data_IF_939865422027
#
_entry.id   IF_939865422027
#
_cell.length_a   1.000
_cell.length_b   1.000
_cell.length_c   1.000
_cell.angle_alpha   90.00
_cell.angle_beta   90.00
_cell.angle_gamma   90.00
#
_symmetry.space_group_name_H-M   'P 1'
#
loop_
_entity.id
_entity.type
_entity.pdbx_description
1 polymer ?
#
# COMPACT_ATOMS: atom_id res chain seq x y z
N UNK A 1 -28.18 -22.90 -4.77
CA UNK A 1 -26.96 -23.26 -3.71
C UNK A 1 -25.48 -22.91 -4.72
N UNK A 2 -25.79 -23.02 -6.45
CA UNK A 2 -24.92 -22.75 -7.33
C UNK A 2 -24.81 -21.39 -7.57
N UNK A 3 -25.55 -20.47 -6.83
CA UNK A 3 -25.49 -18.60 -7.44
C UNK A 3 -24.20 -18.09 -6.22
N UNK A 4 -23.80 -18.82 -5.54
CA UNK A 4 -23.14 -17.74 -4.43
C UNK A 4 -21.18 -18.10 -4.71
N UNK A 5 -21.30 -19.36 -5.29
CA UNK A 5 -20.22 -19.78 -6.22
C UNK A 5 -19.43 -18.54 -6.91
N UNK A 6 -20.41 -18.18 -7.50
CA UNK A 6 -20.28 -17.35 -8.74
C UNK A 6 -19.14 -15.74 -8.46
N UNK A 7 -20.13 -15.16 -7.24
CA UNK A 7 -19.79 -14.13 -6.56
C UNK A 7 -18.35 -13.99 -5.38
N UNK A 8 -18.23 -15.20 -5.06
CA UNK A 8 -16.65 -15.70 -4.65
C UNK A 8 -15.43 -14.92 -5.91
N UNK A 9 -15.75 -15.92 -6.42
CA UNK A 9 -14.61 -15.85 -7.46
C UNK A 9 -14.64 -14.49 -8.54
N UNK A 10 -15.85 -13.61 -8.53
CA UNK A 10 -15.66 -12.03 -9.46
C UNK A 10 -14.84 -11.20 -8.25
N UNK A 11 -14.84 -11.75 -7.41
CA UNK A 11 -14.37 -10.61 -5.98
C UNK A 11 -12.98 -10.86 -5.62
N UNK A 12 -12.52 -12.18 -5.66
CA UNK A 12 -10.88 -12.75 -5.84
C UNK A 12 -10.24 -12.22 -7.12
N UNK A 13 -10.88 -12.22 -8.01
CA UNK A 13 -10.11 -11.73 -8.98
C UNK A 13 -9.50 -10.37 -9.13
N UNK A 14 -10.77 -9.88 -9.08
CA UNK A 14 -10.60 -7.71 -8.83
C UNK A 14 -9.57 -7.88 -7.52
N UNK A 15 -9.33 -8.29 -6.52
CA UNK A 15 -8.15 -8.38 -5.52
C UNK A 15 -7.21 -8.74 -5.51
N UNK A 16 -7.06 -10.42 -6.57
CA UNK A 16 -5.53 -10.72 -6.99
C UNK A 16 -5.03 -9.71 -7.82
N UNK A 17 -5.90 -9.10 -8.71
CA UNK A 17 -5.33 -8.06 -9.80
C UNK A 17 -5.04 -6.76 -8.61
N UNK A 18 -5.70 -6.05 -8.01
CA UNK A 18 -5.44 -5.23 -6.85
C UNK A 18 -4.09 -5.55 -6.56
N UNK A 19 -4.33 -6.96 -5.53
CA UNK A 19 -2.71 -6.93 -4.96
C UNK A 19 -1.52 -7.49 -6.24
N UNK A 20 -1.64 -7.78 -6.73
CA UNK A 20 -0.63 -8.35 -8.19
C UNK A 20 -0.26 -6.48 -8.66
N UNK A 21 -1.24 -5.43 -8.40
CA UNK A 21 -0.98 -4.13 -9.20
C UNK A 21 0.22 -3.71 -8.29
N UNK A 22 -0.40 -3.56 -6.99
CA UNK A 22 0.18 -2.91 -5.66
C UNK A 22 1.78 -3.50 -5.19
N UNK A 23 1.59 -5.01 -5.28
CA UNK A 23 3.06 -5.44 -6.11
C UNK A 23 3.84 -5.36 -6.89
N UNK A 24 3.14 -5.43 -7.89
CA UNK A 24 3.93 -5.22 -9.04
C UNK A 24 4.50 -3.64 -9.32
N UNK A 25 3.73 -3.24 -9.17
CA UNK A 25 4.21 -1.65 -8.75
C UNK A 25 5.13 -1.00 -8.48
N UNK A 26 6.00 -1.30 -7.25
CA UNK A 26 7.10 -1.26 -6.37
C UNK A 26 8.37 -1.84 -7.18
N UNK A 27 7.91 -3.33 -8.02
CA UNK A 27 8.87 -3.96 -8.58
C UNK A 27 9.32 -3.31 -10.17
N UNK A 28 7.79 -2.96 -11.00
CA UNK A 28 8.25 -2.69 -12.06
C UNK A 28 8.85 -0.82 -12.09
N UNK A 29 8.39 -0.33 -10.84
CA UNK A 29 8.98 1.13 -10.39
C UNK A 29 10.54 1.00 -10.25
N UNK A 30 11.21 -0.33 -9.53
CA UNK A 30 12.65 -0.48 -9.42
C UNK A 30 13.39 -0.50 -10.59
N UNK A 31 12.90 -1.95 -11.29
CA UNK A 31 13.30 -1.93 -12.62
C UNK A 31 13.08 -0.91 -13.86
N UNK A 32 12.19 0.39 -13.37
CA UNK A 32 11.98 1.25 -14.42
C UNK A 32 13.45 2.47 -13.93
N UNK A 33 13.68 2.57 -12.86
CA UNK A 33 14.86 2.99 -12.22
C UNK A 33 15.58 3.23 -12.72
N UNK A 34 15.84 1.52 -12.22
CA UNK A 34 17.41 0.51 -12.55
C UNK A 34 17.44 0.62 -14.64
N UNK A 35 16.48 0.61 -15.25
CA UNK A 35 16.41 1.06 -16.68
C UNK A 35 17.05 2.35 -16.60
N UNK A 36 16.56 2.88 -16.56
CA UNK A 36 16.90 4.76 -16.22
C UNK A 36 18.67 5.26 -16.07
N UNK A 37 18.44 4.56 -14.71
CA UNK A 37 20.26 4.59 -14.57
C UNK A 37 20.87 4.32 -15.78
N UNK A 38 20.99 3.39 -16.41
CA UNK A 38 21.29 2.62 -17.65
C UNK A 38 20.96 2.92 -18.43
N UNK A 39 20.31 3.95 -18.80
CA UNK A 39 20.32 5.22 -19.64
C UNK A 39 20.61 6.59 -19.74
N UNK A 40 20.11 7.18 -19.04
CA UNK A 40 20.39 8.17 -18.18
C UNK A 40 21.85 8.35 -17.78
N UNK A 41 23.23 8.46 -18.60
CA UNK A 41 24.59 9.93 -18.39
C UNK A 41 24.07 10.91 -18.31
N UNK A 42 22.74 11.50 -18.56
CA UNK A 42 22.41 13.00 -18.74
C UNK A 42 20.97 13.24 -18.39
N UNK A 43 20.66 14.24 -17.45
CA UNK A 43 20.18 15.41 -17.49
C UNK A 43 18.39 14.78 -17.26
N UNK A 44 17.90 14.20 -16.09
CA UNK A 44 16.24 14.49 -15.20
C UNK A 44 16.76 13.61 -14.08
N UNK A 45 17.49 14.18 -13.40
CA UNK A 45 17.67 12.92 -12.11
C UNK A 45 16.66 13.44 -10.90
N UNK A 46 16.21 14.55 -10.52
CA UNK A 46 16.00 15.26 -9.17
C UNK A 46 14.81 14.33 -8.89
N UNK A 47 13.76 14.79 -9.63
CA UNK A 47 12.18 14.20 -9.39
C UNK A 47 11.98 13.39 -9.02
N UNK A 48 12.74 12.01 -9.96
CA UNK A 48 11.95 10.51 -10.19
C UNK A 48 12.74 9.86 -9.03
N UNK A 49 14.02 10.38 -8.41
CA UNK A 49 15.30 10.09 -7.02
C UNK A 49 14.27 10.46 -5.91
N UNK A 50 13.38 11.89 -5.53
CA UNK A 50 12.64 12.17 -4.98
C UNK A 50 11.65 11.32 -4.68
N UNK A 51 10.85 11.14 -5.60
CA UNK A 51 9.62 10.12 -5.49
C UNK A 51 9.84 8.71 -4.96
N UNK A 52 10.83 8.08 -5.88
CA UNK A 52 11.88 6.86 -4.96
C UNK A 52 12.06 7.04 -3.43
N UNK A 53 12.71 7.35 -3.46
CA UNK A 53 13.32 8.15 -1.73
C UNK A 53 12.21 8.26 -0.96
N UNK A 54 11.03 8.88 -1.16
CA UNK A 54 9.74 8.82 -0.52
C UNK A 54 8.86 7.60 -0.36
N UNK A 55 8.66 6.75 -1.30
CA UNK A 55 8.39 5.24 -1.52
C UNK A 55 9.39 4.74 -0.58
N UNK A 56 10.96 4.77 -0.65
CA UNK A 56 11.39 3.52 0.57
C UNK A 56 11.34 4.17 1.46
N UNK A 57 11.04 5.83 2.12
CA UNK A 57 10.95 6.15 3.50
C UNK A 57 9.75 5.76 4.04
N UNK A 58 8.84 5.45 3.27
CA UNK A 58 7.20 5.25 3.73
C UNK A 58 7.25 3.50 3.70
N UNK A 59 8.22 2.94 2.71
CA UNK A 59 8.03 1.23 3.35
C UNK A 59 8.37 1.09 4.33
N UNK A 60 10.03 1.88 4.48
CA UNK A 60 10.57 1.24 6.10
C UNK A 60 9.75 1.76 7.64
N UNK A 61 8.81 2.86 7.13
CA UNK A 61 8.19 3.12 8.28
C UNK A 61 6.70 2.98 8.34
N UNK A 62 5.98 1.86 7.44
CA UNK A 62 5.06 1.50 7.22
C UNK A 62 4.22 0.91 8.42
N UNK A 63 4.80 0.30 9.28
CA UNK A 63 4.72 -0.11 10.93
C UNK A 63 4.23 1.25 12.02
N UNK A 64 5.17 1.99 11.88
CA UNK A 64 5.00 3.13 13.02
C UNK A 64 3.80 4.48 12.25
N UNK A 65 3.20 5.20 13.74
CA UNK A 65 2.20 6.58 13.15
C UNK A 65 3.49 7.33 12.36
N UNK A 66 2.73 6.83 10.96
CA UNK A 66 3.40 7.75 9.88
C UNK A 66 2.42 8.49 9.53
N UNK A 67 2.72 10.09 9.35
CA UNK A 67 1.65 10.97 8.47
C UNK A 67 2.14 11.36 7.46
N UNK A 68 1.10 12.31 6.82
CA UNK A 68 2.11 12.84 5.46
C UNK A 68 2.45 14.11 6.21
N UNK A 69 1.78 14.92 7.15
CA UNK A 69 3.31 15.80 7.40
C UNK A 69 4.54 15.30 8.15
N UNK A 70 4.94 14.47 8.46
CA UNK A 70 6.22 14.06 8.69
C UNK A 70 7.05 13.48 7.34
N UNK A 71 6.25 12.93 6.86
CA UNK A 71 6.81 12.74 5.23
C UNK A 71 7.15 14.20 4.67
N UNK A 72 6.22 15.01 4.78
CA UNK A 72 6.65 15.96 3.71
C UNK A 72 7.69 16.92 4.86
N UNK A 73 7.78 16.94 5.99
CA UNK A 73 9.02 17.20 6.90
C UNK A 73 10.46 16.66 6.42
N UNK A 74 10.14 15.77 5.92
CA UNK A 74 11.43 14.98 6.22
C UNK A 74 12.03 14.69 4.57
N UNK A 75 11.37 15.58 3.52
CA UNK A 75 11.26 15.79 2.28
C UNK A 75 11.84 16.68 1.88
N UNK A 76 11.40 18.31 3.22
CA UNK A 76 11.40 19.41 3.01
C UNK A 76 10.19 19.97 1.78
N UNK A 77 8.89 19.52 1.66
CA UNK A 77 7.76 19.50 1.50
C UNK A 77 6.73 20.00 1.44
N UNK A 78 6.08 20.70 1.41
CA UNK A 78 4.61 20.89 2.02
C UNK A 78 3.75 19.80 1.69
N UNK A 79 2.70 19.94 2.67
CA UNK A 79 1.77 18.45 2.44
C UNK A 79 1.30 19.15 0.90
N UNK A 80 0.71 20.11 0.37
CA UNK A 80 -0.08 20.35 -0.69
C UNK A 80 1.36 19.78 -1.89
N UNK A 81 2.36 20.04 -2.04
CA UNK A 81 3.01 19.60 -3.04
C UNK A 81 3.69 18.45 -3.06
N UNK A 82 3.93 17.47 -1.75
CA UNK A 82 4.11 16.34 -1.61
C UNK A 82 2.68 15.20 -2.41
N UNK A 83 1.58 15.67 -1.74
CA UNK A 83 0.22 15.29 -2.53
C UNK A 83 0.26 15.38 -3.73
N UNK A 84 0.55 15.69 -4.70
CA UNK A 84 0.66 16.74 -6.14
C UNK A 84 1.72 16.13 -6.29
N UNK A 85 2.67 15.77 -6.34
CA UNK A 85 4.11 15.35 -6.64
C UNK A 85 3.68 13.57 -7.02
N UNK A 86 2.98 12.47 -5.66
CA UNK A 86 2.49 11.16 -5.23
C UNK A 86 1.43 11.13 -6.17
N UNK A 87 0.72 11.92 -6.64
CA UNK A 87 -0.78 11.92 -7.43
C UNK A 87 -0.05 11.84 -8.62
N UNK A 88 0.56 12.81 -9.52
CA UNK A 88 1.52 12.90 -10.82
C UNK A 88 2.01 11.58 -11.13
N UNK A 89 2.62 10.83 -10.04
CA UNK A 89 3.70 9.87 -10.22
C UNK A 89 3.63 8.24 -9.98
N UNK A 90 2.22 8.39 -9.00
CA UNK A 90 1.73 7.29 -8.64
C UNK A 90 0.31 6.80 -8.79
N UNK A 91 0.02 8.23 -8.70
CA UNK A 91 -1.93 7.93 -9.47
C UNK A 91 -2.90 8.46 -8.31
N UNK A 92 -2.33 8.10 -7.03
CA UNK A 92 -2.81 8.23 -5.77
C UNK A 92 -2.33 9.52 -4.62
N UNK A 93 -2.66 9.15 -3.73
CA UNK A 93 -2.50 10.65 -2.43
C UNK A 93 -1.65 9.16 -1.87
N UNK A 94 -0.88 10.15 -1.07
CA UNK A 94 0.31 9.38 -0.25
C UNK A 94 -0.58 8.77 1.18
N UNK A 95 -1.77 9.41 1.69
CA UNK A 95 -2.35 8.43 2.35
C UNK A 95 -2.92 7.40 2.20
N UNK A 96 -3.48 7.45 0.99
CA UNK A 96 -4.06 6.37 -0.18
C UNK A 96 -3.17 4.96 -0.08
N UNK A 97 -1.98 5.56 -0.62
CA UNK A 97 -0.81 4.29 -0.59
C UNK A 97 -0.47 3.85 0.69
N UNK A 98 -0.20 4.46 1.69
CA UNK A 98 0.45 3.84 3.03
C UNK A 98 -0.95 3.01 3.66
N UNK A 99 -1.95 3.40 3.27
CA UNK A 99 -3.66 2.75 3.82
C UNK A 99 -3.52 1.42 3.08
N UNK A 100 -2.88 1.48 1.65
CA UNK A 100 -3.14 -0.05 0.75
C UNK A 100 -2.19 -0.59 0.93
N UNK A 101 -0.93 -0.28 1.23
CA UNK A 101 0.09 -1.10 1.88
C UNK A 101 0.12 -2.01 3.08
N UNK A 102 -0.42 -1.11 4.21
CA UNK A 102 -0.46 -1.95 5.14
C UNK A 102 -2.00 -2.75 5.77
N UNK A 103 -3.14 -2.63 4.59
CA UNK A 103 -3.96 -3.72 4.29
C UNK A 103 -3.31 -4.71 3.59
N UNK A 104 -2.61 -4.86 2.84
CA UNK A 104 -2.05 -5.79 1.91
C UNK A 104 -0.95 -7.01 2.87
N UNK A 105 -0.11 -5.69 3.62
CA UNK A 105 0.29 -6.91 4.67
C UNK A 105 -0.43 -7.40 5.87
N UNK A 106 -1.64 -6.43 6.13
CA UNK A 106 -2.36 -7.16 7.28
C UNK A 106 -3.05 -8.71 6.69
N UNK A 107 -3.29 -8.62 5.22
CA UNK A 107 -4.24 -9.79 4.70
C UNK A 107 -3.47 -10.93 4.28
N UNK A 108 -1.95 -10.45 4.35
CA UNK A 108 -0.82 -11.55 4.29
C UNK A 108 -0.55 -12.43 5.64
N UNK A 109 -0.72 -11.44 6.61
CA UNK A 109 -0.97 -11.95 8.16
C UNK A 109 -1.73 -12.40 8.77
N UNK A 110 -2.95 -12.04 7.81
CA UNK A 110 -4.70 -12.61 8.70
C UNK A 110 -4.71 -14.18 7.50
N UNK A 111 -3.74 -14.07 6.29
CA UNK A 111 -3.79 -15.71 5.57
C UNK A 111 -2.76 -16.39 6.30
N UNK A 112 -1.95 -16.26 7.06
CA UNK A 112 -1.36 -16.98 8.07
C UNK A 112 -1.61 -17.07 8.88
N UNK A 113 -3.14 -16.81 9.84
CA UNK A 113 -3.38 -17.16 10.57
C UNK A 113 -3.44 -16.45 11.98
N UNK A 114 -2.58 -15.14 11.53
CA UNK A 114 -2.72 -14.33 12.99
C UNK A 114 -3.62 -13.70 13.09
N UNK A 115 -3.50 -13.00 14.54
CA UNK A 115 -5.32 -12.77 15.20
C UNK A 115 -5.81 -11.48 14.70
N UNK A 116 -6.85 -11.26 14.26
CA UNK A 116 -6.78 -9.60 13.57
C UNK A 116 -6.51 -8.42 14.26
N UNK A 117 -6.96 -8.22 15.88
CA UNK A 117 -6.48 -7.27 16.89
C UNK A 117 -4.81 -7.06 16.71
N UNK A 118 -3.92 -7.90 16.58
CA UNK A 118 -2.51 -8.27 16.64
C UNK A 118 -2.10 -7.59 15.35
N UNK A 119 -2.81 -8.50 14.17
CA UNK A 119 -2.76 -7.91 12.73
C UNK A 119 -2.91 -6.16 12.82
N UNK A 120 -3.85 -5.49 13.06
CA UNK A 120 -4.11 -4.38 12.99
C UNK A 120 -3.03 -3.46 13.64
N UNK A 121 -2.75 -3.63 15.34
CA UNK A 121 -1.51 -3.12 15.96
C UNK A 121 0.02 -3.19 14.73
N UNK A 122 -0.25 -4.29 14.73
CA UNK A 122 1.27 -4.74 13.99
C UNK A 122 1.50 -3.87 12.69
N UNK A 123 0.17 -3.50 11.59
CA UNK A 123 0.20 -2.79 10.80
C UNK A 123 0.01 -1.24 10.62
N UNK A 124 0.37 -0.96 12.15
CA UNK A 124 0.01 0.65 12.61
C UNK A 124 -1.17 1.19 12.33
N UNK A 125 -1.87 0.20 12.75
CA UNK A 125 -3.75 1.04 13.34
C UNK A 125 -3.78 0.93 14.91
N UNK A 126 -4.28 2.36 15.33
CA UNK A 126 -4.27 2.56 16.49
C UNK A 126 -5.50 2.21 16.97
N UNK A 127 -6.71 1.97 16.07
CA UNK A 127 -7.73 1.26 16.47
C UNK A 127 -8.56 0.56 15.80
N UNK A 128 -8.83 -0.53 15.94
CA UNK A 128 -9.22 -2.05 15.61
C UNK A 128 -10.49 -1.64 14.63
N UNK A 129 -11.57 -0.31 15.11
CA UNK A 129 -12.73 -0.05 13.89
C UNK A 129 -12.37 0.14 12.89
N UNK A 130 -11.35 1.27 13.00
CA UNK A 130 -10.92 1.97 11.89
C UNK A 130 -10.05 0.71 10.84
N UNK A 131 -9.06 -0.02 11.07
CA UNK A 131 -8.69 -1.43 10.45
C UNK A 131 -9.75 -2.05 9.62
N UNK A 132 -11.04 -2.69 10.49
CA UNK A 132 -11.88 -3.41 10.09
C UNK A 132 -12.40 -2.78 9.05
N UNK A 133 -13.13 -1.09 9.35
CA UNK A 133 -13.55 -0.33 8.02
C UNK A 133 -12.66 -0.27 7.17
N UNK A 134 -11.37 -0.31 7.19
CA UNK A 134 -10.71 0.19 5.91
C UNK A 134 -10.43 -1.15 5.22
N UNK A 135 -10.45 -2.74 6.11
CA UNK A 135 -9.96 -3.68 5.16
C UNK A 135 -10.94 -4.50 4.40
N UNK A 136 -12.18 -3.64 5.43
CA UNK A 136 -14.15 -4.34 4.51
C UNK A 136 -13.95 -3.56 3.50
N UNK A 137 -13.77 -2.16 3.26
CA UNK A 137 -14.00 -1.48 1.95
C UNK A 137 -12.93 -1.68 0.78
N UNK A 138 -11.83 -2.37 1.23
CA UNK A 138 -10.87 -2.53 0.12
C UNK A 138 -11.08 -4.15 -0.37
N UNK A 139 -11.45 -4.88 0.92
CA UNK A 139 -11.51 -6.27 0.01
C UNK A 139 -12.94 -6.79 0.26
N UNK A 140 -13.88 -6.13 0.62
CA UNK A 140 -15.31 -6.21 0.80
C UNK A 140 -15.46 -7.76 1.68
N UNK A 141 -14.88 -7.90 2.58
CA UNK A 141 -14.68 -9.16 3.43
C UNK A 141 -14.19 -8.76 4.49
N UNK A 142 -14.32 -9.25 6.14
CA UNK A 142 -14.00 -9.25 7.44
C UNK A 142 -12.46 -9.38 7.46
N UNK A 143 -11.87 -9.28 8.66
CA UNK A 143 -10.79 -9.65 8.43
C UNK A 143 -10.76 -10.79 9.20
N UNK A 144 -11.57 -10.86 10.09
CA UNK A 144 -12.16 -12.85 10.34
C UNK A 144 -12.49 -13.90 9.00
N UNK A 145 -12.59 -13.52 7.91
CA UNK A 145 -12.95 -14.39 7.00
C UNK A 145 -11.83 -14.54 6.40
N UNK A 146 -10.86 -13.78 6.32
CA UNK A 146 -9.57 -13.87 5.66
C UNK A 146 -8.78 -14.93 6.58
N UNK A 147 -8.89 -14.94 7.91
CA UNK A 147 -7.87 -16.01 8.81
C UNK A 147 -7.93 -17.67 8.30
N UNK A 148 -6.85 -17.71 7.70
CA UNK A 148 -7.29 -19.78 8.19
C UNK A 148 -7.81 -19.93 8.87
N UNK A 149 -8.15 -20.86 9.34
CA UNK A 149 -9.05 -22.07 10.42
C UNK A 149 -7.36 -22.60 10.84
N UNK A 150 -7.20 -22.97 12.00
CA UNK A 150 -6.51 -24.06 12.40
C UNK A 150 -6.51 -24.88 11.79
#
# INVERSE_FOLDING_TARGET
YYMNAMHSTSSDRKIQRLTLLANLFPLLWEIRIEYQRLQSSAAAGDTEDLIGNIVKYINSHLHELLTVEQIAKAFYLSRSQLNRLFHKRIGSSVYQYIQLKRLIEARLMLKAGRNPGDVARACGYTDYSCFYKAYRKYFGAAPYGDKKAP
#
